data_IF_067541566300
#
_entry.id   IF_067541566300
#
_cell.length_a   1.000
_cell.length_b   1.000
_cell.length_c   1.000
_cell.angle_alpha   90.00
_cell.angle_beta   90.00
_cell.angle_gamma   90.00
#
_symmetry.space_group_name_H-M   'P 1'
#
loop_
_entity.id
_entity.type
_entity.pdbx_description
1 polymer ?
#
# COMPACT_ATOMS: atom_id res chain seq x y z
N UNK A 1 65.83 -4.05 -25.29
CA UNK A 1 65.03 -4.51 -24.55
C UNK A 1 64.46 -3.35 -23.65
N UNK A 2 65.40 -3.07 -23.16
CA UNK A 2 64.59 -2.04 -21.67
C UNK A 2 63.77 -0.75 -22.44
N UNK A 3 64.36 -0.17 -23.23
CA UNK A 3 63.26 0.43 -24.11
C UNK A 3 61.94 0.28 -24.44
N UNK A 4 62.06 -0.98 -25.22
CA UNK A 4 60.61 -2.10 -25.22
C UNK A 4 59.80 -2.66 -24.10
N UNK A 5 60.67 -2.88 -22.97
CA UNK A 5 60.09 -2.33 -21.59
C UNK A 5 59.69 -1.80 -20.49
N UNK A 6 60.22 -0.32 -21.01
CA UNK A 6 59.54 1.07 -20.31
C UNK A 6 58.28 1.05 -21.58
N UNK A 7 58.25 1.31 -22.61
CA UNK A 7 57.15 1.33 -23.09
C UNK A 7 56.04 0.29 -23.23
N UNK A 8 55.99 -0.92 -22.69
CA UNK A 8 54.99 -1.94 -22.58
C UNK A 8 54.44 -1.37 -20.89
N UNK A 9 55.48 -1.18 -20.18
CA UNK A 9 54.71 -0.74 -18.61
C UNK A 9 54.33 0.70 -18.75
N UNK A 10 54.62 1.56 -19.47
CA UNK A 10 53.86 2.90 -19.80
C UNK A 10 52.71 2.68 -20.73
N UNK A 11 52.19 1.72 -21.43
CA UNK A 11 51.27 1.65 -22.11
C UNK A 11 50.32 0.89 -21.49
N UNK A 12 50.79 -0.09 -20.21
CA UNK A 12 50.02 -0.27 -18.74
C UNK A 12 49.52 0.05 -18.28
N UNK A 13 50.05 1.37 -17.56
CA UNK A 13 49.54 2.25 -16.86
C UNK A 13 48.49 3.38 -17.32
N UNK A 14 48.85 3.51 -18.45
CA UNK A 14 48.21 4.47 -19.96
C UNK A 14 46.88 3.51 -19.82
N UNK A 15 46.99 2.47 -19.79
CA UNK A 15 45.20 1.35 -20.35
C UNK A 15 44.48 1.56 -19.08
N UNK A 16 44.90 1.57 -17.67
CA UNK A 16 44.26 1.44 -16.59
C UNK A 16 43.00 2.50 -16.74
N UNK A 17 41.84 1.80 -16.02
CA UNK A 17 40.75 2.52 -15.86
C UNK A 17 40.67 3.67 -14.94
N UNK A 18 41.54 3.53 -14.34
CA UNK A 18 41.49 4.80 -12.94
C UNK A 18 42.45 5.71 -13.33
N UNK A 19 42.36 6.75 -12.46
CA UNK A 19 43.36 7.56 -12.27
C UNK A 19 44.57 7.05 -11.63
N UNK A 20 45.99 6.97 -12.12
CA UNK A 20 47.43 6.95 -11.77
C UNK A 20 48.24 7.77 -11.53
N UNK A 21 48.24 8.38 -10.28
CA UNK A 21 49.42 9.23 -10.35
C UNK A 21 50.62 8.79 -9.23
N UNK A 22 51.93 8.89 -10.25
CA UNK A 22 53.08 8.61 -9.06
C UNK A 22 53.97 9.74 -8.14
N UNK A 23 54.49 10.10 -7.14
CA UNK A 23 55.60 11.42 -6.86
C UNK A 23 56.60 10.62 -6.37
N UNK A 24 57.43 11.34 -5.97
CA UNK A 24 58.65 11.21 -5.52
C UNK A 24 58.87 11.27 -4.17
N UNK A 25 59.74 11.05 -3.57
CA UNK A 25 59.67 11.02 -1.82
C UNK A 25 59.86 12.92 -1.51
N UNK A 26 59.70 14.07 -2.32
CA UNK A 26 59.60 15.12 -1.83
C UNK A 26 58.26 15.18 -2.08
N UNK A 27 56.98 14.50 -2.88
CA UNK A 27 56.29 14.78 -3.12
C UNK A 27 55.66 15.77 -4.50
N UNK A 28 56.52 15.59 -4.93
CA UNK A 28 56.28 15.64 -5.92
C UNK A 28 55.94 15.31 -7.34
N UNK A 29 54.89 15.01 -8.21
CA UNK A 29 54.42 14.67 -9.22
C UNK A 29 55.71 13.69 -10.48
N UNK A 30 55.65 12.71 -10.40
CA UNK A 30 56.37 12.13 -11.40
C UNK A 30 56.33 11.28 -12.51
N UNK A 31 54.79 11.21 -12.43
CA UNK A 31 53.69 10.54 -13.46
C UNK A 31 52.56 10.57 -13.26
N UNK A 32 51.30 10.91 -14.41
CA UNK A 32 49.81 11.19 -14.27
C UNK A 32 49.51 10.52 -15.95
N UNK A 33 48.48 9.06 -15.19
CA UNK A 33 48.18 8.98 -16.74
C UNK A 33 46.89 9.39 -17.24
N UNK A 34 46.46 9.47 -18.25
CA UNK A 34 45.12 9.81 -19.09
C UNK A 34 44.08 10.05 -18.45
N UNK A 35 43.56 8.72 -17.34
CA UNK A 35 42.06 9.18 -16.69
C UNK A 35 42.56 10.36 -15.56
N UNK A 36 43.68 9.85 -14.50
CA UNK A 36 43.79 11.41 -13.90
C UNK A 36 44.17 12.82 -14.51
N UNK A 37 44.50 12.79 -15.37
CA UNK A 37 44.83 14.02 -16.34
C UNK A 37 43.30 14.88 -16.70
N UNK A 38 42.63 13.90 -16.79
CA UNK A 38 41.20 13.93 -17.09
C UNK A 38 40.23 14.66 -15.89
N UNK A 39 40.16 13.34 -14.70
CA UNK A 39 39.94 13.99 -13.64
C UNK A 39 40.51 15.18 -12.90
N UNK A 40 41.86 15.33 -12.79
CA UNK A 40 42.38 16.43 -12.33
C UNK A 40 42.11 18.01 -12.65
N UNK A 41 41.98 17.50 -14.63
CA UNK A 41 42.42 19.09 -15.22
C UNK A 41 43.60 19.41 -15.66
N UNK A 42 44.11 18.86 -14.94
CA UNK A 42 46.18 19.16 -15.23
C UNK A 42 46.54 18.31 -16.59
N UNK A 43 47.46 18.44 -17.45
CA UNK A 43 47.84 17.73 -18.37
C UNK A 43 49.41 17.24 -17.86
N UNK A 44 49.90 16.34 -18.44
CA UNK A 44 51.06 15.53 -17.88
C UNK A 44 52.27 16.31 -17.46
N UNK A 45 52.03 17.51 -19.07
CA UNK A 45 53.34 18.67 -18.86
C UNK A 45 53.15 19.51 -17.91
N UNK A 46 51.93 20.05 -17.40
CA UNK A 46 51.36 20.76 -16.25
C UNK A 46 51.78 20.09 -14.70
N UNK A 47 51.47 19.15 -14.85
CA UNK A 47 51.19 18.43 -13.54
C UNK A 47 52.80 17.85 -12.95
N UNK A 48 53.81 16.93 -13.95
CA UNK A 48 55.15 16.80 -13.73
C UNK A 48 56.08 17.58 -12.71
N UNK A 49 56.34 17.27 -11.82
CA UNK A 49 57.24 18.63 -10.72
C UNK A 49 56.71 19.36 -10.42
N UNK A 50 55.48 19.00 -10.15
CA UNK A 50 54.65 20.24 -9.10
C UNK A 50 54.08 19.29 -7.98
N UNK A 51 54.17 19.91 -6.70
CA UNK A 51 53.19 19.08 -5.39
C UNK A 51 51.80 18.52 -5.64
N UNK A 52 51.69 17.64 -5.30
CA UNK A 52 50.55 16.40 -5.68
C UNK A 52 49.29 17.72 -5.12
N UNK A 53 49.41 17.94 -3.92
CA UNK A 53 48.39 18.61 -3.38
C UNK A 53 48.08 19.93 -4.09
N UNK A 54 49.05 20.58 -5.20
CA UNK A 54 48.38 21.47 -6.03
C UNK A 54 47.95 20.84 -7.38
N UNK A 55 48.21 19.59 -7.76
CA UNK A 55 47.52 19.12 -9.07
C UNK A 55 46.22 17.90 -8.48
N UNK A 56 46.45 18.07 -6.88
CA UNK A 56 45.05 16.58 -6.57
C UNK A 56 44.19 17.43 -5.28
N UNK A 57 43.32 18.35 -5.30
CA UNK A 57 42.34 19.54 -4.27
C UNK A 57 41.41 18.13 -4.06
N UNK A 58 41.72 17.27 -2.77
CA UNK A 58 41.38 16.30 -2.27
C UNK A 58 40.09 17.11 -1.31
N UNK A 59 39.15 17.07 -1.18
CA UNK A 59 37.98 17.76 -0.32
C UNK A 59 37.06 16.45 0.49
N UNK A 60 36.61 16.30 1.83
CA UNK A 60 36.13 16.26 2.63
C UNK A 60 34.39 16.51 1.95
N UNK A 61 33.52 15.75 1.37
CA UNK A 61 32.23 15.63 0.79
C UNK A 61 31.30 16.08 1.54
N UNK A 62 31.35 16.30 2.93
CA UNK A 62 30.23 16.84 3.79
C UNK A 62 30.52 18.35 4.44
N UNK A 63 31.79 18.89 4.94
CA UNK A 63 32.40 19.72 5.46
C UNK A 63 33.24 20.54 4.34
N UNK A 64 33.42 19.88 3.22
CA UNK A 64 34.59 20.77 1.87
C UNK A 64 35.89 21.30 2.91
N UNK A 65 35.91 20.51 3.77
CA UNK A 65 37.39 20.68 4.00
C UNK A 65 38.67 20.17 3.29
N UNK A 66 39.48 20.76 3.14
CA UNK A 66 40.91 19.98 2.37
C UNK A 66 41.38 18.65 3.49
N UNK A 67 41.93 17.86 2.44
CA UNK A 67 41.96 16.60 3.15
C UNK A 67 43.44 16.21 2.73
N UNK A 68 44.09 15.62 4.13
CA UNK A 68 45.35 14.92 3.73
C UNK A 68 45.66 13.83 2.32
N UNK A 69 46.75 14.29 1.70
CA UNK A 69 47.09 13.59 0.56
C UNK A 69 46.94 12.44 0.47
N UNK A 70 46.16 11.19 0.17
CA UNK A 70 46.63 9.75 0.00
C UNK A 70 48.21 9.02 0.01
N UNK A 71 48.80 9.55 -0.63
CA UNK A 71 50.08 9.92 -1.38
C UNK A 71 51.45 10.24 -0.55
N UNK A 72 50.71 11.56 -0.14
CA UNK A 72 51.70 12.28 0.94
C UNK A 72 52.18 11.19 2.68
N UNK A 73 50.69 10.79 2.94
CA UNK A 73 50.35 10.21 4.28
C UNK A 73 51.27 8.27 3.81
N UNK A 74 51.05 8.13 2.61
CA UNK A 74 51.67 6.73 2.25
C UNK A 74 53.04 6.78 2.64
N UNK A 75 53.85 7.92 1.76
CA UNK A 75 55.40 8.46 2.33
C UNK A 75 55.95 8.57 3.63
N UNK A 76 55.01 9.03 4.93
CA UNK A 76 55.51 8.87 5.93
C UNK A 76 55.00 7.52 6.91
N UNK A 77 53.77 6.82 6.69
CA UNK A 77 53.68 5.90 7.19
C UNK A 77 54.04 4.25 6.40
N UNK A 78 54.81 4.48 5.77
CA UNK A 78 55.37 3.69 4.36
C UNK A 78 54.88 2.40 4.48
N UNK A 79 53.19 2.53 4.38
CA UNK A 79 52.44 1.73 4.54
C UNK A 79 51.61 1.48 3.59
N UNK A 80 50.71 0.67 2.78
CA UNK A 80 49.31 1.04 1.64
C UNK A 80 48.69 1.77 2.44
N UNK A 81 47.88 2.46 2.11
CA UNK A 81 46.62 3.59 2.93
C UNK A 81 45.77 3.45 1.83
N UNK A 82 44.54 3.66 2.62
CA UNK A 82 43.24 3.44 1.59
C UNK A 82 42.31 4.14 2.63
N UNK A 83 41.86 5.66 1.55
CA UNK A 83 41.06 6.50 2.60
C UNK A 83 39.72 6.44 2.26
N UNK A 84 38.66 6.73 2.73
CA UNK A 84 37.30 6.63 3.15
C UNK A 84 36.44 7.06 1.68
N UNK A 85 35.25 6.34 1.86
CA UNK A 85 34.32 6.26 0.58
C UNK A 85 33.12 8.21 0.95
N UNK A 86 34.28 9.04 1.36
CA UNK A 86 33.40 10.29 1.65
C UNK A 86 34.73 11.27 0.72
N UNK A 87 35.65 11.12 -0.19
CA UNK A 87 36.44 12.13 -0.47
C UNK A 87 35.63 12.52 -1.93
N UNK A 88 36.13 14.29 -2.15
CA UNK A 88 35.88 14.35 -3.73
C UNK A 88 36.93 15.15 -3.85
N UNK A 89 37.28 15.32 -5.26
CA UNK A 89 38.20 15.51 -5.75
C UNK A 89 37.75 16.81 -6.47
N UNK A 90 38.49 17.91 -6.74
CA UNK A 90 38.14 19.15 -7.34
C UNK A 90 38.65 19.44 -8.31
N UNK A 91 38.52 19.12 -9.65
CA UNK A 91 39.67 19.76 -10.94
C UNK A 91 40.19 21.09 -11.11
N UNK A 92 41.02 21.62 -11.99
CA UNK A 92 41.40 22.32 -12.03
C UNK A 92 39.94 23.69 -12.43
N UNK A 93 39.00 23.17 -13.18
CA UNK A 93 37.28 23.76 -13.61
C UNK A 93 36.65 23.95 -13.10
N UNK A 94 37.01 22.95 -11.84
CA UNK A 94 35.93 23.09 -10.95
C UNK A 94 34.58 22.55 -10.81
N UNK A 95 35.10 21.33 -11.47
CA UNK A 95 34.12 20.11 -11.69
C UNK A 95 34.40 19.22 -10.28
N UNK A 96 33.82 18.64 -9.86
CA UNK A 96 33.70 18.29 -8.57
C UNK A 96 33.36 16.41 -9.17
N UNK A 97 34.14 15.65 -8.59
CA UNK A 97 34.13 13.85 -8.81
C UNK A 97 33.91 13.26 -7.39
N UNK A 98 33.28 12.34 -7.08
CA UNK A 98 33.20 11.78 -5.62
C UNK A 98 34.26 10.41 -6.31
N UNK A 99 35.35 10.53 -5.39
CA UNK A 99 36.55 9.49 -5.48
C UNK A 99 36.76 8.57 -4.92
N UNK A 100 37.24 7.32 -5.10
CA UNK A 100 37.69 6.89 -4.19
C UNK A 100 39.04 6.20 -4.65
N UNK A 101 39.63 6.43 -3.75
CA UNK A 101 41.35 6.42 -3.57
C UNK A 101 42.28 5.80 -2.67
N UNK A 102 43.84 5.21 -3.31
CA UNK A 102 44.20 4.10 -2.55
C UNK A 102 45.54 4.84 -2.64
N UNK A 103 46.89 4.68 -1.60
CA UNK A 103 48.17 5.02 -2.34
C UNK A 103 48.84 3.63 -1.56
N UNK A 104 50.22 3.72 -2.44
CA UNK A 104 51.36 2.76 -1.73
C UNK A 104 52.62 3.76 -2.37
N UNK A 105 53.52 2.80 -0.92
CA UNK A 105 54.81 4.11 -1.35
C UNK A 105 55.53 2.78 -2.08
N UNK A 106 56.49 3.70 -2.71
CA UNK A 106 57.41 3.00 -4.15
C UNK A 106 59.15 2.57 -3.21
N UNK A 107 59.16 1.41 -2.93
CA UNK A 107 60.65 0.98 -2.05
C UNK A 107 61.41 0.42 -2.83
N UNK A 108 62.56 0.35 -3.49
CA UNK A 108 63.26 -0.14 -4.18
C UNK A 108 63.77 -1.24 -2.61
N UNK A 109 64.94 -2.59 -3.64
CA UNK A 109 65.18 -3.81 -3.17
C UNK A 109 66.22 -3.51 -1.84
N UNK A 110 66.92 -2.11 -2.23
CA UNK A 110 67.66 -1.72 -0.80
C UNK A 110 67.18 -1.17 0.11
N UNK A 111 65.80 -1.06 0.49
CA UNK A 111 64.67 -0.37 1.44
C UNK A 111 64.55 0.88 1.55
N UNK A 112 65.06 1.74 0.19
CA UNK A 112 64.68 2.87 0.11
C UNK A 112 63.92 3.50 -0.54
N UNK A 113 62.93 4.62 -0.07
CA UNK A 113 61.94 5.08 -0.23
C UNK A 113 62.07 5.95 -1.65
N UNK A 114 61.18 5.54 -2.66
CA UNK A 114 62.09 6.28 -3.98
C UNK A 114 60.47 7.27 -4.34
N UNK A 115 59.65 6.79 -3.14
CA UNK A 115 57.85 7.46 -3.55
C UNK A 115 57.08 6.79 -3.43
N UNK A 116 56.17 7.74 -4.37
CA UNK A 116 54.62 6.90 -4.04
C UNK A 116 53.59 6.87 -5.19
N UNK A 117 52.97 5.98 -5.30
CA UNK A 117 51.83 5.77 -6.90
C UNK A 117 50.35 5.61 -5.46
N UNK A 118 49.29 6.36 -5.89
CA UNK A 118 48.15 7.11 -5.74
C UNK A 118 47.09 6.40 -6.45
N UNK A 119 46.53 5.71 -6.82
CA UNK A 119 45.06 4.69 -8.08
C UNK A 119 43.90 5.39 -7.06
N UNK A 120 42.72 5.87 -8.09
CA UNK A 120 42.03 6.69 -7.65
C UNK A 120 40.97 6.61 -8.92
N UNK A 121 39.67 6.02 -8.30
CA UNK A 121 38.58 5.76 -8.97
C UNK A 121 37.22 6.70 -9.18
N UNK A 122 36.66 7.34 -10.04
CA UNK A 122 35.44 8.26 -10.33
C UNK A 122 34.48 7.21 -9.98
N UNK A 123 33.88 7.17 -8.98
CA UNK A 123 32.82 6.93 -8.19
C UNK A 123 31.08 7.58 -8.27
N UNK A 124 31.23 8.65 -9.25
CA UNK A 124 30.14 9.58 -9.30
C UNK A 124 28.55 8.61 -9.57
N UNK A 125 29.00 8.59 -10.46
CA UNK A 125 27.71 7.46 -11.11
C UNK A 125 26.90 6.44 -10.66
N UNK A 126 28.50 5.89 -9.78
CA UNK A 126 27.55 4.26 -8.94
C UNK A 126 27.39 4.75 -7.68
N UNK A 127 27.51 6.29 -6.72
CA UNK A 127 26.76 6.86 -5.52
C UNK A 127 25.98 7.64 -5.85
N UNK A 128 25.79 8.10 -7.29
CA UNK A 128 24.06 8.14 -7.56
C UNK A 128 23.29 7.61 -7.73
N UNK A 129 23.71 6.28 -8.63
CA UNK A 129 22.83 5.25 -8.79
C UNK A 129 22.08 4.23 -7.33
N UNK A 130 23.58 4.24 -6.57
CA UNK A 130 23.09 3.62 -5.19
C UNK A 130 22.19 4.70 -4.46
N UNK A 131 22.44 5.67 -4.18
CA UNK A 131 20.88 6.46 -4.36
C UNK A 131 19.74 6.80 -4.39
N UNK A 132 19.76 6.69 -5.87
CA UNK A 132 18.79 6.71 -6.53
C UNK A 132 18.10 5.24 -6.89
N UNK A 133 18.86 3.82 -6.47
CA UNK A 133 18.20 3.11 -5.97
C UNK A 133 17.53 3.13 -4.07
N UNK A 134 18.32 3.26 -3.69
CA UNK A 134 17.89 3.84 -1.97
C UNK A 134 16.67 4.21 -2.12
N UNK A 135 16.50 5.66 -2.87
CA UNK A 135 15.12 6.01 -3.10
C UNK A 135 13.96 5.45 -3.66
N UNK A 136 14.57 4.15 -4.33
CA UNK A 136 12.75 3.74 -5.51
C UNK A 136 13.12 2.48 -4.30
N UNK A 137 13.56 2.30 -3.35
CA UNK A 137 13.34 0.96 -2.70
C UNK A 137 12.44 1.58 -1.57
N UNK A 138 12.77 2.38 -0.99
CA UNK A 138 11.76 2.66 0.23
C UNK A 138 10.97 4.14 -0.10
N UNK A 139 10.65 4.40 -1.35
CA UNK A 139 9.60 5.53 -1.70
C UNK A 139 8.74 4.86 -2.72
N UNK A 140 7.66 5.68 -2.82
CA UNK A 140 6.67 5.36 -3.36
C UNK A 140 6.84 6.57 -5.04
N UNK A 141 6.76 5.59 -6.08
CA UNK A 141 7.03 6.83 -7.32
C UNK A 141 6.21 7.60 -7.82
N UNK A 142 4.64 7.36 -7.44
CA UNK A 142 3.68 8.46 -7.69
C UNK A 142 3.44 9.43 -6.75
N UNK A 143 3.40 9.16 -5.43
CA UNK A 143 3.26 9.85 -4.95
C UNK A 143 4.88 10.91 -4.12
N UNK A 144 5.75 10.08 -3.78
CA UNK A 144 6.87 10.16 -3.35
C UNK A 144 6.98 10.48 -2.06
N UNK A 145 6.00 9.75 -1.38
CA UNK A 145 6.27 9.42 0.19
C UNK A 145 6.52 8.17 0.50
N UNK A 146 6.94 8.04 1.82
CA UNK A 146 7.67 6.52 2.58
C UNK A 146 6.62 5.30 1.75
N UNK A 147 7.01 4.17 1.20
CA UNK A 147 6.63 3.01 0.84
C UNK A 147 6.40 1.80 2.00
N UNK A 148 5.97 1.37 1.65
CA UNK A 148 5.70 0.16 2.91
C UNK A 148 6.79 -0.49 3.60
N UNK A 149 7.72 -0.39 2.81
CA UNK A 149 9.39 -1.03 3.39
C UNK A 149 9.97 -0.08 4.38
N UNK A 150 9.81 0.89 4.12
CA UNK A 150 10.62 2.26 5.18
C UNK A 150 9.56 2.81 5.92
N UNK A 151 7.89 2.90 5.66
CA UNK A 151 7.42 2.77 6.84
C UNK A 151 7.20 1.65 7.98
N UNK A 152 7.29 0.42 7.62
CA UNK A 152 7.18 -0.64 8.35
C UNK A 152 8.97 -0.26 9.67
N UNK A 153 10.14 -0.04 8.61
CA UNK A 153 11.90 -0.30 9.55
C UNK A 153 11.25 1.33 10.32
N UNK A 154 10.45 2.10 9.76
CA UNK A 154 10.15 3.10 11.42
C UNK A 154 9.24 3.10 11.72
N UNK A 155 8.03 2.17 12.26
CA UNK A 155 7.43 1.55 13.14
C UNK A 155 8.20 0.65 14.06
N UNK A 156 9.33 -0.08 13.57
CA UNK A 156 10.16 -1.03 14.04
C UNK A 156 10.99 0.11 15.37
N UNK A 157 11.46 1.21 14.84
CA UNK A 157 12.58 1.84 15.35
C UNK A 157 11.51 2.92 16.27
N UNK A 158 9.83 3.08 15.97
CA UNK A 158 9.82 4.08 16.93
C UNK A 158 9.11 3.07 18.08
N UNK A 159 8.24 1.75 18.08
CA UNK A 159 8.45 0.87 19.15
C UNK A 159 9.47 0.61 19.37
N UNK A 160 10.77 0.45 19.32
CA UNK A 160 12.19 -0.07 20.15
C UNK A 160 12.71 1.26 21.27
N UNK A 161 12.03 2.61 20.59
CA UNK A 161 12.31 4.12 21.35
C UNK A 161 11.17 3.91 22.41
N UNK A 162 10.00 3.53 22.62
CA UNK A 162 9.18 3.86 23.25
C UNK A 162 9.41 2.74 24.59
N UNK A 163 10.40 1.38 24.55
CA UNK A 163 10.86 1.15 25.90
C UNK A 163 11.61 1.97 26.53
N UNK A 164 12.41 2.85 25.86
CA UNK A 164 13.18 3.49 26.61
C UNK A 164 12.71 4.81 27.19
N UNK A 165 11.59 5.45 26.47
CA UNK A 165 10.99 6.67 26.72
C UNK A 165 9.66 6.88 27.58
N UNK A 166 9.25 5.56 27.52
CA UNK A 166 7.62 5.30 27.96
C UNK A 166 6.65 6.58 26.82
N UNK A 167 6.82 6.76 25.94
CA UNK A 167 5.81 7.49 25.19
C UNK A 167 5.16 6.05 24.66
N UNK A 168 3.98 7.03 24.19
CA UNK A 168 2.58 5.83 23.04
C UNK A 168 3.14 6.44 21.76
N UNK A 169 2.90 5.87 21.20
CA UNK A 169 2.70 6.04 19.39
C UNK A 169 1.73 5.26 19.11
N UNK A 170 1.28 6.04 17.37
CA UNK A 170 -0.29 5.88 17.09
C UNK A 170 0.02 5.68 15.93
N UNK A 171 -0.22 4.29 15.31
CA UNK A 171 -0.36 3.97 13.72
C UNK A 171 -2.14 4.67 13.03
N UNK A 172 -1.74 5.32 12.52
CA UNK A 172 -3.35 5.32 11.40
C UNK A 172 -3.12 4.87 10.00
N UNK A 173 -3.93 3.86 9.44
CA UNK A 173 -4.09 3.39 8.44
C UNK A 173 -5.38 3.97 7.88
N UNK A 174 -5.36 4.52 6.27
CA UNK A 174 -6.15 5.51 5.82
C UNK A 174 -6.41 5.05 4.48
N UNK A 175 -7.82 4.76 4.10
CA UNK A 175 -8.44 4.09 2.75
C UNK A 175 -9.61 4.94 2.16
N UNK A 176 -9.32 5.31 0.87
CA UNK A 176 -9.63 6.08 0.05
C UNK A 176 -11.07 5.56 -0.56
N UNK A 177 -12.32 5.70 0.41
CA UNK A 177 -13.69 5.12 0.14
C UNK A 177 -14.64 5.13 -1.51
N UNK A 178 -14.86 4.25 -2.13
CA UNK A 178 -14.84 3.48 -3.35
C UNK A 178 -14.12 4.20 -4.32
N UNK A 179 -12.31 4.29 -4.25
CA UNK A 179 -11.49 4.45 -5.11
C UNK A 179 -11.72 3.31 -6.28
N UNK A 180 -12.14 2.14 -6.19
CA UNK A 180 -12.26 1.04 -7.29
C UNK A 180 -12.99 1.55 -8.63
N UNK A 181 -14.60 1.75 -7.85
CA UNK A 181 -15.30 2.70 -8.66
C UNK A 181 -15.04 4.07 -8.81
N UNK A 182 -14.27 4.99 -8.63
CA UNK A 182 -14.10 5.56 -9.37
C UNK A 182 -12.80 5.41 -10.85
N UNK A 183 -11.97 4.26 -10.57
CA UNK A 183 -10.84 3.82 -11.25
C UNK A 183 -11.93 2.80 -12.48
N UNK A 184 -12.66 2.13 -12.08
CA UNK A 184 -13.63 1.44 -13.60
C UNK A 184 -14.39 2.72 -14.08
N UNK A 185 -14.24 3.39 -13.57
CA UNK A 185 -15.74 4.50 -14.19
C UNK A 185 -14.45 5.96 -15.02
N UNK A 186 -13.81 6.33 -14.71
CA UNK A 186 -12.75 7.59 -14.74
C UNK A 186 -11.83 7.09 -15.22
N UNK A 187 -11.29 5.57 -15.22
CA UNK A 187 -9.38 5.15 -15.66
C UNK A 187 -8.35 5.64 -14.67
N UNK A 188 -7.71 4.72 -15.04
CA UNK A 188 -6.38 4.20 -13.89
C UNK A 188 -5.74 5.54 -13.75
N UNK A 189 -4.95 6.30 -15.44
CA UNK A 189 -4.76 7.61 -14.83
C UNK A 189 -5.48 8.67 -14.31
N UNK A 190 -6.94 9.17 -14.17
CA UNK A 190 -7.66 9.78 -12.87
C UNK A 190 -7.27 9.35 -11.99
N UNK A 191 -7.00 7.76 -11.41
CA UNK A 191 -6.96 7.79 -10.18
C UNK A 191 -5.37 8.27 -9.63
N UNK A 192 -4.54 8.07 -10.53
CA UNK A 192 -3.13 8.17 -9.92
C UNK A 192 -2.82 9.81 -9.69
N UNK A 193 -3.73 10.45 -10.63
CA UNK A 193 -3.93 11.62 -10.54
C UNK A 193 -5.03 12.21 -8.87
N UNK A 194 -6.21 11.43 -8.63
CA UNK A 194 -6.41 11.90 -7.14
C UNK A 194 -5.95 11.06 -5.90
N UNK A 195 -5.18 9.65 -6.08
CA UNK A 195 -4.21 9.61 -5.05
C UNK A 195 -3.34 10.28 -5.20
N UNK A 196 -2.19 11.31 -5.84
CA UNK A 196 -1.32 12.23 -6.23
C UNK A 196 -1.55 13.42 -5.12
N UNK A 197 -3.32 13.49 -5.86
CA UNK A 197 -3.79 14.98 -4.96
C UNK A 197 -3.98 14.51 -3.54
N UNK A 198 -4.88 13.64 -2.77
CA UNK A 198 -4.91 13.18 -1.52
C UNK A 198 -3.49 13.06 -0.82
N UNK A 199 -2.57 12.34 -1.10
CA UNK A 199 -0.95 12.24 -0.56
C UNK A 199 -0.86 13.67 -0.23
N UNK A 200 -0.39 14.70 -1.39
CA UNK A 200 -0.21 16.25 -1.01
C UNK A 200 -1.36 16.90 0.10
N UNK A 201 -2.21 16.27 0.42
CA UNK A 201 -3.16 16.86 1.30
C UNK A 201 -3.17 16.06 2.53
N UNK A 202 -3.35 14.58 2.51
CA UNK A 202 -2.47 14.43 3.46
C UNK A 202 -1.39 14.87 4.17
N UNK A 203 -0.48 14.94 3.65
CA UNK A 203 0.94 15.20 4.58
C UNK A 203 0.95 16.45 4.95
N UNK A 204 0.01 17.39 3.92
CA UNK A 204 -0.21 18.34 4.82
C UNK A 204 -0.92 18.50 5.94
N UNK A 205 -2.19 17.92 5.90
CA UNK A 205 -2.48 17.67 7.79
C UNK A 205 -1.76 16.89 8.59
N UNK A 206 -1.12 16.07 8.51
CA UNK A 206 0.09 15.28 8.66
C UNK A 206 1.38 16.19 9.50
N UNK A 207 1.66 17.23 8.81
CA UNK A 207 2.65 18.22 9.00
C UNK A 207 3.80 17.73 9.41
N UNK A 208 4.77 17.51 10.15
CA UNK A 208 5.64 17.58 10.94
C UNK A 208 5.41 16.20 12.21
N UNK A 209 4.51 16.26 12.70
CA UNK A 209 4.05 15.09 13.85
C UNK A 209 4.08 14.09 13.47
N UNK A 210 4.21 13.62 12.28
CA UNK A 210 4.19 12.49 11.90
C UNK A 210 4.59 11.83 10.45
N UNK A 211 5.24 10.60 10.29
CA UNK A 211 5.57 10.28 8.79
C UNK A 211 4.19 9.65 8.18
N UNK A 212 3.66 10.17 6.83
CA UNK A 212 2.52 9.60 6.35
C UNK A 212 3.53 8.40 5.07
N UNK A 213 3.40 7.42 4.66
CA UNK A 213 3.41 6.62 3.72
C UNK A 213 2.52 5.90 2.87
N UNK A 214 2.75 5.51 1.56
CA UNK A 214 2.07 5.06 0.77
C UNK A 214 2.10 3.31 0.71
N UNK A 215 0.78 2.92 1.43
CA UNK A 215 1.43 1.24 1.35
C UNK A 215 0.82 0.32 0.77
N UNK A 216 0.07 1.14 -0.38
CA UNK A 216 -0.19 0.38 -1.65
C UNK A 216 -1.91 0.83 -2.14
N UNK A 217 -1.62 0.82 -3.19
CA UNK A 217 -3.12 1.22 -4.07
C UNK A 217 -3.96 2.39 -3.65
N UNK A 218 -4.68 2.79 -2.98
CA UNK A 218 -5.06 4.05 -2.41
C UNK A 218 -5.19 3.84 -0.70
N UNK A 219 -4.55 2.66 -0.73
CA UNK A 219 -4.06 2.86 1.13
C UNK A 219 -2.91 3.43 1.25
N UNK A 220 -3.05 4.39 2.49
CA UNK A 220 -2.08 5.23 2.92
C UNK A 220 -2.18 4.75 4.99
N UNK A 221 -0.67 5.35 5.68
CA UNK A 221 -0.52 4.89 6.65
C UNK A 221 0.51 6.21 6.67
N UNK A 222 -0.34 6.26 8.75
CA UNK A 222 0.81 7.55 9.20
C UNK A 222 0.93 7.21 10.68
N UNK A 223 1.94 7.38 10.82
CA UNK A 223 3.03 6.98 12.06
C UNK A 223 3.23 8.67 12.77
N UNK A 224 2.41 8.38 13.79
CA UNK A 224 2.62 8.80 14.66
C UNK A 224 3.75 8.40 16.10
N UNK A 225 4.72 9.54 16.81
CA UNK A 225 5.86 9.16 17.21
C UNK A 225 6.07 9.69 18.75
N UNK A 226 4.77 10.53 18.82
CA UNK A 226 4.68 11.12 20.58
C UNK A 226 2.92 11.56 20.46
N UNK A 227 2.75 10.74 20.85
CA UNK A 227 1.47 10.37 20.79
C UNK A 227 0.86 11.20 22.65
N UNK A 228 0.89 12.27 23.60
CA UNK A 228 0.68 13.09 24.50
C UNK A 228 1.48 14.01 24.27
N UNK A 229 2.26 14.86 23.54
CA UNK A 229 3.02 15.75 24.24
C UNK A 229 2.54 17.45 22.81
N UNK A 230 1.24 17.17 22.56
CA UNK A 230 0.43 18.07 21.64
C UNK A 230 0.18 17.74 20.54
N UNK A 231 0.26 16.02 20.08
CA UNK A 231 -1.09 15.70 19.04
C UNK A 231 -1.51 14.47 19.56
N UNK A 232 -2.67 15.09 19.34
CA UNK A 232 -3.52 13.30 19.73
C UNK A 232 -3.94 12.42 18.30
N UNK A 233 -4.40 11.17 18.45
CA UNK A 233 -3.98 10.54 16.91
C UNK A 233 -5.68 10.96 16.41
N UNK A 234 -6.61 11.01 17.07
CA UNK A 234 -7.78 11.59 16.87
C UNK A 234 -7.90 12.74 16.38
N UNK A 235 -7.42 14.42 16.49
CA UNK A 235 -7.18 15.35 15.48
C UNK A 235 -6.17 14.82 14.65
N UNK A 236 -5.75 14.65 14.50
CA UNK A 236 -4.72 13.71 13.28
C UNK A 236 -5.55 13.16 12.47
N UNK A 237 -6.12 12.30 12.77
CA UNK A 237 -7.44 11.72 11.65
C UNK A 237 -8.61 12.22 11.39
N UNK A 238 -8.69 13.46 12.54
CA UNK A 238 -10.44 14.73 12.02
C UNK A 238 -9.63 15.20 11.13
N UNK A 239 -8.23 15.82 10.97
CA UNK A 239 -7.24 17.05 9.92
C UNK A 239 -7.72 15.75 8.88
N UNK A 240 -7.07 14.73 8.52
CA UNK A 240 -7.12 13.61 7.53
C UNK A 240 -7.82 13.91 7.11
N UNK A 241 -9.61 13.39 7.65
CA UNK A 241 -11.12 12.91 6.67
C UNK A 241 -11.22 14.34 6.69
N UNK A 242 -10.80 15.52 7.06
CA UNK A 242 -11.55 16.69 6.54
C UNK A 242 -10.19 17.21 4.81
N UNK A 243 -8.95 16.90 5.27
CA UNK A 243 -8.39 16.82 4.08
C UNK A 243 -9.08 15.94 2.86
N UNK A 244 -9.35 14.83 3.31
CA UNK A 244 -10.06 13.82 2.23
C UNK A 244 -11.66 15.00 1.24
N UNK A 245 -12.15 15.18 2.57
CA UNK A 245 -13.81 15.30 2.14
C UNK A 245 -13.56 16.86 1.10
N UNK A 246 -11.88 17.56 1.20
CA UNK A 246 -11.93 18.56 0.14
C UNK A 246 -12.07 18.42 -1.74
N UNK A 247 -13.32 18.96 -2.37
CA UNK A 247 -13.03 18.61 -3.99
C UNK A 247 -12.12 18.59 -4.50
N UNK A 248 -12.02 17.64 -5.55
CA UNK A 248 -10.98 17.67 -6.67
C UNK A 248 -11.88 17.97 -7.70
N UNK A 249 -10.68 19.17 -8.58
CA UNK A 249 -11.56 18.93 -9.80
C UNK A 249 -11.30 17.99 -10.70
N UNK A 250 -12.03 17.41 -11.26
CA UNK A 250 -12.26 16.06 -12.35
C UNK A 250 -12.07 16.40 -13.74
N UNK A 251 -11.16 17.12 -14.82
CA UNK A 251 -12.10 16.93 -16.16
C UNK A 251 -13.16 18.37 -16.12
N UNK A 252 -12.62 19.35 -15.17
CA UNK A 252 -13.70 20.46 -15.08
C UNK A 252 -15.14 20.08 -14.60
N UNK A 253 -15.56 18.79 -13.76
CA UNK A 253 -16.39 18.40 -12.67
C UNK A 253 -15.80 18.44 -11.03
N UNK A 254 -16.65 19.15 -9.95
CA UNK A 254 -15.98 19.13 -8.36
C UNK A 254 -16.55 17.65 -8.69
N UNK A 255 -15.42 16.81 -7.55
CA UNK A 255 -15.68 15.25 -7.28
C UNK A 255 -15.49 15.26 -5.74
N UNK A 256 -16.07 14.86 -4.61
CA UNK A 256 -15.98 14.75 -3.26
C UNK A 256 -15.66 13.16 -3.20
N UNK A 257 -14.81 13.20 -2.39
CA UNK A 257 -14.08 11.88 -1.97
C UNK A 257 -14.29 11.57 0.04
N UNK A 258 -14.35 10.91 0.25
CA UNK A 258 -14.36 10.34 1.74
C UNK A 258 -13.21 9.55 1.90
N UNK A 259 -12.14 9.51 3.16
CA UNK A 259 -11.65 8.63 4.02
C UNK A 259 -12.13 7.70 4.84
N UNK A 260 -11.69 6.38 4.46
CA UNK A 260 -12.02 5.67 6.23
C UNK A 260 -10.54 5.27 6.57
N UNK A 261 -10.67 5.82 8.51
CA UNK A 261 -9.35 5.84 9.00
C UNK A 261 -9.51 4.93 10.38
N UNK A 262 -8.54 3.37 10.29
CA UNK A 262 -8.16 2.67 11.80
C UNK A 262 -7.14 3.21 12.07
N UNK A 263 -7.44 3.10 13.41
CA UNK A 263 -6.19 3.67 14.67
C UNK A 263 -5.92 2.83 15.58
N UNK A 264 -4.51 2.14 15.72
CA UNK A 264 -4.19 1.11 16.51
C UNK A 264 -2.45 1.82 17.26
N UNK A 265 -2.70 1.96 18.98
CA UNK A 265 -2.10 2.47 19.80
C UNK A 265 -1.09 1.11 20.42
N UNK A 266 0.25 1.84 20.99
CA UNK A 266 1.18 0.88 21.17
C UNK A 266 2.02 1.45 22.28
N UNK A 267 1.68 1.45 23.50
CA UNK A 267 1.88 -0.32 23.91
C UNK A 267 0.45 -0.09 24.27
N UNK A 268 -0.53 0.28 24.13
CA UNK A 268 -1.82 -0.24 24.63
C UNK A 268 -2.44 -1.22 24.15
N UNK A 269 -2.77 -1.31 22.56
CA UNK A 269 -3.06 -2.47 21.41
C UNK A 269 -2.34 -3.27 20.67
N UNK A 270 -1.26 -3.08 20.89
CA UNK A 270 -0.42 -4.09 20.08
C UNK A 270 1.02 -4.28 20.76
N UNK A 271 2.17 -5.23 20.85
CA UNK A 271 3.47 -5.40 21.25
C UNK A 271 4.64 -5.44 20.29
N UNK A 272 4.13 -5.70 19.34
CA UNK A 272 5.11 -5.32 17.77
C UNK A 272 4.26 -4.32 16.95
N UNK A 273 5.35 -3.92 15.56
CA UNK A 273 5.10 -3.66 14.08
C UNK A 273 3.79 -3.98 14.00
N UNK A 274 4.19 -5.71 13.95
CA UNK A 274 2.71 -6.41 12.42
C UNK A 274 1.82 -5.94 13.65
N UNK A 275 1.48 -6.26 14.92
CA UNK A 275 0.08 -6.52 15.74
C UNK A 275 -0.63 -4.80 15.12
N UNK A 276 0.47 -3.86 15.27
CA UNK A 276 -0.20 -2.39 15.22
C UNK A 276 -0.68 -2.20 13.53
N UNK A 277 -0.18 -2.66 12.75
CA UNK A 277 -0.61 -2.99 11.14
C UNK A 277 -1.64 -3.51 11.44
N UNK A 278 -2.01 -4.92 12.05
CA UNK A 278 -3.23 -5.62 11.57
C UNK A 278 -4.22 -5.24 12.08
N UNK A 279 -3.68 -4.17 13.65
CA UNK A 279 -5.08 -3.91 14.48
C UNK A 279 -5.67 -2.83 14.09
N UNK A 280 -4.51 -1.89 13.50
CA UNK A 280 -5.05 -0.48 12.52
C UNK A 280 -5.82 -0.32 11.68
N UNK A 281 -5.46 -1.92 10.55
CA UNK A 281 -6.66 -2.38 9.12
C UNK A 281 -8.09 -3.08 9.79
N UNK A 282 -7.73 -3.93 11.29
CA UNK A 282 -8.89 -3.80 11.50
C UNK A 282 -10.01 -3.41 12.13
N UNK A 283 -9.56 -2.10 12.62
CA UNK A 283 -10.11 -0.65 12.61
C UNK A 283 -10.60 0.32 11.60
N UNK A 284 -9.94 0.05 10.78
CA UNK A 284 -10.31 1.21 9.32
C UNK A 284 -11.37 0.36 8.41
N UNK A 285 -11.51 -1.36 8.68
CA UNK A 285 -12.42 -2.10 8.07
C UNK A 285 -14.03 -1.71 9.38
N UNK A 286 -13.83 -1.12 10.56
CA UNK A 286 -14.89 -0.63 11.53
C UNK A 286 -15.41 0.41 10.85
N UNK A 287 -14.53 1.65 10.25
CA UNK A 287 -14.73 2.72 9.71
C UNK A 287 -15.51 2.42 8.19
N UNK A 288 -15.14 1.84 7.93
CA UNK A 288 -15.92 1.25 6.29
C UNK A 288 -16.85 0.72 6.80
N UNK A 289 -17.32 -0.25 7.91
CA UNK A 289 -18.74 -0.72 8.16
C UNK A 289 -19.89 0.36 9.11
N UNK A 290 -19.14 1.64 9.76
CA UNK A 290 -19.94 2.89 10.06
C UNK A 290 -20.52 3.64 9.12
N UNK A 291 -20.42 3.23 7.99
CA UNK A 291 -21.33 4.57 7.00
C UNK A 291 -19.75 4.53 6.43
N UNK A 292 -18.35 4.86 6.70
CA UNK A 292 -17.16 5.23 5.80
C UNK A 292 -17.11 6.30 6.11
N UNK A 293 -16.25 7.68 5.92
CA UNK A 293 -16.23 9.29 6.22
C UNK A 293 -15.57 9.22 7.91
N UNK A 294 -15.27 8.20 8.19
CA UNK A 294 -15.04 8.28 9.90
C UNK A 294 -13.64 7.62 10.08
N UNK A 295 -13.07 7.76 11.45
CA UNK A 295 -12.22 6.96 12.23
C UNK A 295 -12.61 6.24 13.28
N UNK A 296 -12.12 4.92 12.97
CA UNK A 296 -12.17 3.85 14.49
C UNK A 296 -10.71 3.91 15.08
N UNK A 297 -11.34 3.46 16.50
CA UNK A 297 -9.69 3.48 17.03
C UNK A 297 -10.07 1.77 17.59
N UNK A 298 -8.98 0.92 17.34
CA UNK A 298 -9.10 -0.91 17.70
C UNK A 298 -9.28 -0.84 18.90
N UNK A 299 -10.27 -1.96 19.53
CA UNK A 299 -10.51 -2.78 20.30
C UNK A 299 -10.63 -4.26 20.38
N UNK A 300 -10.53 -4.77 21.25
CA UNK A 300 -10.37 -6.12 21.48
C UNK A 300 -11.78 -6.74 20.85
N UNK A 301 -12.70 -6.40 21.14
CA UNK A 301 -14.15 -6.87 20.46
C UNK A 301 -14.44 -6.98 19.55
N UNK A 302 -13.71 -5.75 18.89
CA UNK A 302 -13.47 -5.30 17.05
C UNK A 302 -12.92 -6.38 16.47
N UNK A 303 -11.93 -7.40 17.31
CA UNK A 303 -10.96 -8.37 16.86
C UNK A 303 -11.48 -9.22 16.73
N UNK A 304 -12.90 -9.55 17.69
CA UNK A 304 -13.34 -10.92 17.68
C UNK A 304 -14.33 -10.81 16.90
N UNK A 305 -14.68 -9.92 16.27
CA UNK A 305 -15.59 -9.34 15.45
C UNK A 305 -15.63 -9.59 13.97
N UNK A 306 -14.53 -9.35 14.30
CA UNK A 306 -13.64 -9.25 12.62
C UNK A 306 -13.57 -11.30 12.32
N UNK A 307 -12.76 -11.85 13.31
CA UNK A 307 -13.10 -13.08 13.11
C UNK A 307 -14.17 -14.11 12.91
N UNK A 308 -15.71 -13.77 13.63
CA UNK A 308 -16.56 -14.05 13.48
C UNK A 308 -17.02 -14.05 12.01
N UNK A 309 -17.16 -12.26 11.57
CA UNK A 309 -17.06 -12.39 10.48
C UNK A 309 -16.81 -12.92 8.93
N UNK A 310 -15.07 -13.24 9.20
CA UNK A 310 -15.01 -14.49 8.34
C UNK A 310 -15.28 -15.68 8.30
N UNK A 311 -15.61 -16.26 10.11
CA UNK A 311 -15.62 -17.76 9.85
C UNK A 311 -17.53 -17.38 9.50
N UNK A 312 -18.23 -16.43 9.31
CA UNK A 312 -19.61 -16.45 9.04
C UNK A 312 -19.69 -16.66 7.35
N UNK A 313 -18.72 -15.30 6.87
CA UNK A 313 -18.79 -16.12 5.49
C UNK A 313 -18.36 -17.43 4.52
N UNK A 314 -17.47 -18.26 5.05
CA UNK A 314 -16.83 -18.94 4.90
C UNK A 314 -17.74 -19.71 5.02
N UNK A 315 -18.64 -20.24 5.99
CA UNK A 315 -20.25 -21.07 6.67
C UNK A 315 -21.06 -20.58 5.62
N UNK A 316 -21.41 -19.57 5.39
CA UNK A 316 -22.31 -18.90 4.44
C UNK A 316 -22.04 -19.11 2.66
N UNK A 317 -20.44 -19.40 2.45
CA UNK A 317 -20.48 -20.12 0.82
C UNK A 317 -20.32 -21.52 0.63
N UNK A 318 -19.95 -22.27 1.80
CA UNK A 318 -20.22 -23.48 1.96
C UNK A 318 -21.87 -23.74 2.43
N UNK A 319 -22.21 -23.11 2.59
CA UNK A 319 -24.13 -23.54 2.62
C UNK A 319 -24.42 -23.10 1.45
N UNK A 320 -24.14 -22.34 0.60
CA UNK A 320 -24.81 -22.11 -0.40
C UNK A 320 -24.65 -22.82 -1.60
N UNK A 321 -22.92 -23.25 -1.45
CA UNK A 321 -22.52 -24.41 -2.64
C UNK A 321 -23.09 -25.42 -2.42
N UNK A 322 -23.61 -26.33 -0.87
CA UNK A 322 -23.80 -27.69 -1.23
C UNK A 322 -25.50 -27.46 -0.38
N UNK A 323 -26.37 -26.36 -1.01
CA UNK A 323 -27.50 -26.16 -0.98
C UNK A 323 -27.95 -26.50 0.35
N UNK A 324 -27.26 -26.02 1.62
CA UNK A 324 -27.78 -26.51 2.58
C UNK A 324 -28.40 -25.42 3.34
N UNK A 325 -28.98 -24.30 2.77
CA UNK A 325 -30.00 -23.51 3.28
C UNK A 325 -31.09 -23.89 3.59
N UNK A 326 -31.69 -23.47 4.85
CA UNK A 326 -33.04 -23.97 5.34
C UNK A 326 -34.26 -22.64 5.01
N UNK A 327 -35.51 -22.88 4.75
CA UNK A 327 -36.39 -22.07 4.31
C UNK A 327 -37.25 -22.39 5.19
N UNK A 328 -37.56 -21.61 6.47
CA UNK A 328 -38.59 -21.60 7.36
C UNK A 328 -39.58 -20.77 7.30
N UNK A 329 -41.12 -21.24 7.22
CA UNK A 329 -41.91 -20.37 6.49
C UNK A 329 -42.82 -20.38 7.62
N UNK A 330 -43.18 -18.97 7.91
CA UNK A 330 -44.07 -18.07 8.76
C UNK A 330 -45.71 -18.12 8.51
N UNK A 331 -46.70 -18.48 9.19
CA UNK A 331 -48.07 -18.17 8.25
C UNK A 331 -48.57 -16.98 8.75
N UNK A 332 -48.90 -16.10 7.98
CA UNK A 332 -49.86 -15.11 7.56
C UNK A 332 -51.43 -15.59 7.81
N UNK A 333 -51.99 -15.39 9.17
CA UNK A 333 -53.34 -15.38 9.43
C UNK A 333 -54.23 -14.68 9.25
N UNK A 334 -55.55 -15.39 8.62
CA UNK A 334 -56.55 -14.00 8.63
C UNK A 334 -57.22 -14.32 9.41
N UNK A 335 -57.03 -13.05 10.21
CA UNK A 335 -58.24 -13.53 11.87
C UNK A 335 -59.94 -12.92 11.39
N UNK A 336 -60.48 -12.69 10.45
CA UNK A 336 -61.86 -12.78 9.66
C UNK A 336 -62.27 -13.78 9.13
N UNK A 337 -61.16 -14.67 8.25
CA UNK A 337 -61.70 -15.96 7.92
C UNK A 337 -61.51 -17.03 8.86
N UNK A 338 -60.77 -16.71 9.72
CA UNK A 338 -59.76 -17.55 10.63
C UNK A 338 -59.22 -18.75 9.86
N UNK A 339 -58.71 -18.61 8.74
CA UNK A 339 -57.61 -19.12 7.88
C UNK A 339 -56.15 -18.62 7.61
N UNK A 340 -55.57 -19.58 7.44
CA UNK A 340 -53.95 -19.21 6.84
C UNK A 340 -53.96 -19.24 5.68
N UNK A 341 -53.86 -17.81 4.97
CA UNK A 341 -53.42 -17.55 3.65
C UNK A 341 -52.51 -17.32 2.81
N UNK A 342 -51.63 -17.35 3.87
CA UNK A 342 -50.20 -17.49 3.28
C UNK A 342 -48.71 -18.13 3.84
N UNK A 343 -47.93 -17.45 3.53
CA UNK A 343 -46.72 -17.48 4.84
C UNK A 343 -45.51 -16.54 3.92
N UNK A 344 -44.55 -16.34 5.54
CA UNK A 344 -43.25 -15.54 4.39
C UNK A 344 -42.16 -16.78 4.75
N UNK A 345 -41.17 -16.48 3.75
CA UNK A 345 -40.37 -17.01 3.61
C UNK A 345 -39.29 -16.68 4.08
N UNK A 346 -38.36 -17.23 5.65
CA UNK A 346 -37.38 -16.54 6.38
C UNK A 346 -36.14 -17.74 6.00
N UNK A 347 -35.12 -17.17 5.28
CA UNK A 347 -33.98 -18.29 5.39
C UNK A 347 -33.51 -18.28 6.60
N UNK A 348 -32.88 -19.82 6.71
CA UNK A 348 -31.98 -19.94 8.00
C UNK A 348 -30.61 -20.83 7.55
N UNK A 349 -29.54 -20.33 8.61
CA UNK A 349 -28.36 -21.07 8.24
C UNK A 349 -27.90 -22.40 9.43
N UNK A 350 -27.50 -23.32 9.27
CA UNK A 350 -27.00 -24.18 10.69
C UNK A 350 -25.76 -24.35 10.68
N UNK A 351 -25.16 -23.91 11.35
CA UNK A 351 -23.45 -24.26 12.20
C UNK A 351 -23.40 -25.52 11.94
N UNK A 352 -21.98 -25.84 12.55
CA UNK A 352 -21.61 -27.40 12.21
C UNK A 352 -22.23 -28.34 13.35
N UNK A 353 -22.93 -27.56 14.58
CA UNK A 353 -23.20 -28.18 15.89
C UNK A 353 -24.80 -28.45 15.70
N UNK A 354 -25.56 -28.03 14.48
CA UNK A 354 -26.87 -27.81 14.14
C UNK A 354 -27.92 -26.67 14.82
N UNK A 355 -27.09 -26.01 15.48
CA UNK A 355 -27.71 -24.92 15.91
C UNK A 355 -28.07 -23.09 14.58
N UNK A 356 -29.19 -23.28 14.73
CA UNK A 356 -29.83 -22.20 13.62
C UNK A 356 -29.05 -20.76 14.20
N UNK A 357 -28.40 -20.07 12.72
CA UNK A 357 -28.16 -19.03 12.63
C UNK A 357 -29.22 -18.26 11.58
N UNK A 358 -29.32 -16.85 12.63
CA UNK A 358 -30.35 -16.09 11.91
C UNK A 358 -29.65 -15.37 10.83
N UNK A 359 -30.95 -14.84 10.50
CA UNK A 359 -30.59 -13.94 8.50
C UNK A 359 -29.72 -12.38 9.28
N UNK A 360 -29.78 -12.38 10.03
CA UNK A 360 -29.38 -10.55 11.05
C UNK A 360 -27.77 -10.91 11.47
N UNK A 361 -27.45 -12.23 10.85
CA UNK A 361 -25.70 -12.46 11.37
C UNK A 361 -24.92 -12.62 9.74
N UNK A 362 -25.72 -12.96 8.65
CA UNK A 362 -25.28 -13.50 6.90
C UNK A 362 -25.79 -12.98 6.49
N UNK A 363 -27.18 -11.96 5.81
CA UNK A 363 -27.78 -11.17 4.99
C UNK A 363 -26.91 -10.25 4.90
N UNK A 364 -26.54 -9.12 5.68
CA UNK A 364 -25.47 -7.84 5.35
C UNK A 364 -24.17 -8.29 4.66
N UNK A 365 -23.86 -9.54 5.28
CA UNK A 365 -22.75 -10.14 4.74
C UNK A 365 -23.06 -10.64 2.99
N UNK A 366 -23.66 -11.27 3.09
CA UNK A 366 -24.19 -12.07 1.45
C UNK A 366 -24.41 -10.74 0.79
N UNK A 367 -24.89 -9.50 0.84
CA UNK A 367 -25.11 -8.10 0.40
C UNK A 367 -24.27 -7.71 0.00
N UNK A 368 -22.94 -7.57 0.66
CA UNK A 368 -21.80 -7.20 0.85
C UNK A 368 -20.60 -7.77 -0.30
N UNK A 369 -20.29 -9.13 -0.32
CA UNK A 369 -20.24 -10.09 -0.75
C UNK A 369 -20.20 -10.24 -2.24
N UNK A 370 -21.78 -10.09 -2.50
CA UNK A 370 -22.67 -10.21 -3.76
C UNK A 370 -23.10 -11.74 -3.92
N UNK A 371 -23.12 -12.59 -2.92
CA UNK A 371 -23.38 -13.82 -2.29
C UNK A 371 -25.21 -14.15 -2.22
N UNK A 372 -25.63 -12.62 -2.19
CA UNK A 372 -26.95 -12.33 -2.31
C UNK A 372 -27.87 -12.94 -3.21
N UNK A 373 -27.09 -13.15 -4.51
CA UNK A 373 -27.63 -13.43 -5.30
C UNK A 373 -28.22 -14.82 -5.45
N UNK A 374 -27.21 -15.46 -5.42
CA UNK A 374 -27.28 -17.39 -5.02
C UNK A 374 -28.12 -17.77 -4.01
N UNK A 375 -27.57 -16.96 -2.82
CA UNK A 375 -28.73 -17.16 -1.88
C UNK A 375 -30.32 -17.07 -2.01
N UNK A 376 -30.74 -15.82 -2.58
CA UNK A 376 -31.49 -15.37 -2.81
C UNK A 376 -32.88 -16.33 -3.67
N UNK A 377 -31.88 -16.75 -4.96
CA UNK A 377 -32.58 -17.98 -6.38
C UNK A 377 -32.27 -19.13 -5.19
N UNK A 378 -31.63 -19.57 -4.24
CA UNK A 378 -31.88 -20.49 -3.65
C UNK A 378 -33.11 -20.73 -2.54
N UNK A 379 -33.26 -19.58 -1.79
CA UNK A 379 -34.77 -19.48 -1.14
C UNK A 379 -35.94 -19.29 -2.07
N UNK A 380 -35.91 -18.65 -2.83
CA UNK A 380 -36.86 -18.70 -4.38
C UNK A 380 -37.01 -20.38 -4.91
N UNK A 381 -36.21 -20.90 -5.09
CA UNK A 381 -36.32 -22.24 -5.78
C UNK A 381 -37.33 -23.36 -4.39
N UNK A 382 -36.78 -23.40 -3.26
CA UNK A 382 -37.12 -23.80 -2.37
C UNK A 382 -38.52 -23.43 -1.79
N UNK A 383 -38.75 -22.04 -2.01
CA UNK A 383 -40.10 -21.37 -1.90
C UNK A 383 -41.70 -22.07 -2.73
N UNK A 384 -40.69 -21.86 -3.60
CA UNK A 384 -41.50 -22.17 -5.33
C UNK A 384 -42.11 -24.14 -4.92
N UNK A 385 -40.75 -24.91 -4.75
CA UNK A 385 -40.73 -26.13 -4.19
C UNK A 385 -41.96 -26.44 -3.42
N UNK A 386 -42.06 -26.04 -2.18
CA UNK A 386 -42.93 -26.04 -1.49
C UNK A 386 -44.50 -25.75 -1.59
N UNK A 387 -44.69 -24.40 -2.42
CA UNK A 387 -45.76 -24.05 -3.14
C UNK A 387 -46.46 -25.22 -3.98
N UNK A 388 -45.85 -26.19 -5.19
CA UNK A 388 -45.90 -26.73 -5.77
C UNK A 388 -46.33 -28.41 -4.88
N UNK A 389 -45.62 -28.51 -3.79
CA UNK A 389 -46.17 -29.76 -2.61
C UNK A 389 -47.36 -29.64 -2.27
N UNK A 390 -47.64 -28.24 -2.05
CA UNK A 390 -48.68 -27.88 -1.26
C UNK A 390 -50.07 -28.33 -2.29
N UNK A 391 -49.67 -27.69 -3.31
CA UNK A 391 -51.06 -27.24 -4.64
C UNK A 391 -51.53 -28.94 -5.08
N UNK A 392 -50.28 -30.08 -4.58
CA UNK A 392 -50.52 -31.25 -5.05
C UNK A 392 -51.16 -31.80 -4.13
N UNK A 393 -51.24 -31.16 -2.67
CA UNK A 393 -52.14 -31.98 -1.51
C UNK A 393 -53.20 -30.94 -1.22
N UNK A 394 -53.81 -30.23 -2.84
CA UNK A 394 -55.06 -29.33 -2.72
C UNK A 394 -55.44 -28.40 -1.73
N UNK A 395 -53.85 -27.94 -1.26
CA UNK A 395 -53.78 -26.89 -0.20
C UNK A 395 -53.17 -25.70 -0.77
N UNK A 396 -53.65 -24.69 -2.24
CA UNK A 396 -53.04 -23.73 -2.68
C UNK A 396 -52.71 -23.03 -1.78
N UNK A 397 -51.00 -22.32 -1.46
CA UNK A 397 -50.85 -21.47 -0.65
C UNK A 397 -50.11 -20.11 -1.44
N UNK A 398 -50.07 -18.75 -0.53
CA UNK A 398 -49.12 -17.81 -1.69
C UNK A 398 -48.04 -17.87 -0.23
N UNK A 399 -46.94 -17.78 -0.93
CA UNK A 399 -45.73 -17.67 -0.16
C UNK A 399 -44.92 -15.83 -0.53
N UNK A 400 -44.64 -15.17 0.42
CA UNK A 400 -43.83 -14.10 0.36
C UNK A 400 -42.64 -14.34 0.57
N UNK A 401 -41.57 -13.59 -0.52
CA UNK A 401 -39.93 -13.76 -0.39
C UNK A 401 -39.42 -12.97 -0.64
N UNK A 402 -38.51 -12.56 0.44
CA UNK A 402 -37.73 -11.24 0.67
C UNK A 402 -36.95 -10.97 -0.46
N UNK A 403 -37.10 -10.03 -0.80
CA UNK A 403 -35.70 -9.43 -1.78
C UNK A 403 -35.10 -8.69 -1.92
N UNK A 404 -33.70 -8.40 -1.68
CA UNK A 404 -32.65 -7.89 -1.34
C UNK A 404 -32.66 -6.98 -2.54
N UNK A 405 -32.23 -5.03 -2.14
CA UNK A 405 -31.97 -3.94 -3.17
C UNK A 405 -31.02 -4.37 -3.98
N UNK A 406 -29.65 -5.32 -3.94
CA UNK A 406 -29.10 -5.94 -4.94
C UNK A 406 -29.08 -6.90 -5.85
N UNK A 407 -30.40 -7.43 -5.41
CA UNK A 407 -30.89 -8.28 -6.34
C UNK A 407 -31.85 -7.58 -7.87
N UNK A 408 -32.56 -6.81 -6.71
CA UNK A 408 -33.60 -5.97 -7.59
C UNK A 408 -32.57 -5.10 -8.97
N UNK A 409 -31.59 -4.83 -8.42
CA UNK A 409 -30.29 -4.13 -9.29
C UNK A 409 -29.61 -4.68 -10.67
N UNK A 410 -29.88 -6.12 -10.45
CA UNK A 410 -29.55 -6.83 -11.60
C UNK A 410 -30.65 -7.27 -13.23
N UNK A 411 -30.07 -6.66 -13.79
CA UNK A 411 -31.65 -6.78 -15.05
C UNK A 411 -32.51 -7.52 -15.61
N UNK A 412 -31.42 -9.22 -15.09
CA UNK A 412 -31.62 -10.49 -15.46
C UNK A 412 -32.69 -11.07 -14.52
N UNK A 413 -32.82 -10.24 -13.15
CA UNK A 413 -33.45 -10.95 -11.75
C UNK A 413 -35.16 -11.62 -12.63
N UNK A 414 -35.46 -10.53 -13.42
CA UNK A 414 -37.29 -10.99 -13.56
C UNK A 414 -37.47 -12.50 -14.75
N UNK A 415 -36.63 -11.96 -15.39
CA UNK A 415 -36.23 -13.47 -15.84
C UNK A 415 -35.98 -15.03 -15.10
N UNK A 416 -34.68 -14.30 -13.99
CA UNK A 416 -34.64 -15.77 -13.38
C UNK A 416 -35.95 -16.06 -12.23
N UNK A 417 -36.40 -15.08 -12.04
CA UNK A 417 -37.68 -15.34 -11.13
C UNK A 417 -38.85 -16.08 -12.00
N UNK A 418 -38.76 -16.10 -13.60
CA UNK A 418 -40.02 -16.35 -14.68
C UNK A 418 -39.46 -18.20 -14.49
N UNK A 419 -37.90 -18.27 -14.58
CA UNK A 419 -37.40 -19.57 -15.13
C UNK A 419 -37.55 -20.44 -14.39
N UNK A 420 -37.82 -19.89 -12.55
CA UNK A 420 -37.72 -20.36 -11.45
C UNK A 420 -39.00 -21.03 -11.11
N UNK A 421 -40.45 -20.15 -11.66
CA UNK A 421 -41.70 -20.41 -11.00
C UNK A 421 -41.87 -21.45 -12.39
N UNK A 422 -41.66 -20.89 -13.56
CA UNK A 422 -41.48 -21.92 -14.56
C UNK A 422 -41.08 -23.77 -14.10
N UNK A 423 -40.06 -23.63 -13.57
CA UNK A 423 -39.14 -25.09 -13.16
C UNK A 423 -40.13 -25.64 -12.09
N UNK A 424 -40.79 -24.84 -11.49
CA UNK A 424 -41.55 -25.37 -10.28
C UNK A 424 -42.86 -25.70 -10.59
N UNK A 425 -43.45 -25.56 -11.88
CA UNK A 425 -45.11 -25.62 -12.72
C UNK A 425 -45.80 -25.19 -11.76
N UNK A 426 -45.95 -23.82 -11.01
CA UNK A 426 -46.77 -23.15 -10.41
C UNK A 426 -47.51 -21.62 -10.81
N UNK A 427 -48.15 -21.61 -10.56
CA UNK A 427 -49.07 -19.89 -10.79
C UNK A 427 -48.15 -19.14 -10.22
N UNK A 428 -47.70 -17.76 -11.05
CA UNK A 428 -47.18 -16.58 -10.64
C UNK A 428 -47.69 -16.34 -9.09
N UNK A 429 -48.70 -16.18 -9.59
CA UNK A 429 -49.73 -14.98 -8.84
C UNK A 429 -49.66 -15.93 -7.13
N UNK A 430 -49.23 -17.32 -6.45
CA UNK A 430 -48.66 -18.27 -5.68
C UNK A 430 -47.26 -17.30 -5.29
N UNK A 431 -46.43 -16.41 -5.60
CA UNK A 431 -45.30 -16.14 -4.99
C UNK A 431 -45.78 -14.67 -4.94
N UNK A 432 -45.06 -13.78 -3.30
CA UNK A 432 -45.66 -12.67 -3.39
C UNK A 432 -43.72 -12.14 -3.18
N UNK A 433 -42.85 -11.14 -4.01
CA UNK A 433 -41.57 -10.81 -3.62
C UNK A 433 -42.10 -9.24 -2.46
N UNK A 434 -41.21 -9.47 -1.19
CA UNK A 434 -41.07 -8.33 -0.16
C UNK A 434 -39.87 -7.66 -0.42
N UNK A 435 -40.21 -6.56 -0.84
CA UNK A 435 -38.85 -5.07 -1.12
C UNK A 435 -38.69 -4.42 -0.25
N UNK A 436 -38.15 -3.80 0.41
CA UNK A 436 -37.75 -3.02 1.42
C UNK A 436 -38.01 -1.07 0.30
N UNK A 437 -38.44 -0.10 1.76
CA UNK A 437 -38.62 1.22 0.94
C UNK A 437 -37.19 1.43 0.47
N UNK A 438 -36.10 1.22 1.50
CA UNK A 438 -34.84 1.35 0.94
C UNK A 438 -33.96 0.73 -0.65
N UNK A 439 -34.46 -0.35 -0.89
CA UNK A 439 -34.33 -0.71 -2.54
C UNK A 439 -35.08 -0.34 -3.52
N UNK A 440 -35.91 0.54 -3.15
CA UNK A 440 -36.63 0.88 -4.59
C UNK A 440 -35.62 2.83 -4.79
N UNK A 441 -34.68 2.75 -3.80
CA UNK A 441 -34.55 5.08 -4.05
C UNK A 441 -33.27 4.42 -4.85
N UNK A 442 -32.43 3.32 -4.91
CA UNK A 442 -31.12 3.42 -5.16
C UNK A 442 -31.21 3.81 -6.41
N UNK A 443 -31.89 2.69 -7.75
CA UNK A 443 -32.13 3.46 -9.02
C UNK A 443 -33.49 3.20 -9.75
N UNK A 444 -33.95 4.06 -9.34
CA UNK A 444 -35.54 4.08 -9.57
C UNK A 444 -36.20 3.72 -10.52
N UNK A 445 -35.57 4.13 -11.89
CA UNK A 445 -36.05 3.80 -13.12
C UNK A 445 -35.47 2.36 -13.53
N UNK A 446 -34.07 2.11 -13.15
CA UNK A 446 -34.23 0.72 -13.48
C UNK A 446 -35.01 -0.18 -12.64
N UNK A 447 -35.32 -0.27 -11.19
CA UNK A 447 -36.13 -1.19 -10.53
C UNK A 447 -37.26 -0.81 -10.19
N UNK A 448 -38.21 0.26 -11.37
CA UNK A 448 -39.28 0.25 -11.60
C UNK A 448 -39.72 -0.60 -12.69
N UNK A 449 -38.72 -0.55 -13.99
CA UNK A 449 -39.20 -1.30 -14.76
C UNK A 449 -38.55 -3.16 -14.59
N UNK A 450 -38.18 -3.44 -13.57
CA UNK A 450 -38.53 -4.58 -13.28
C UNK A 450 -39.29 -4.97 -12.28
N UNK A 451 -40.10 -4.31 -11.71
CA UNK A 451 -41.04 -4.39 -11.03
C UNK A 451 -42.06 -4.94 -12.27
N UNK A 452 -42.30 -3.67 -12.93
CA UNK A 452 -43.24 -3.52 -13.94
C UNK A 452 -42.89 -4.89 -14.62
N UNK A 453 -42.15 -5.46 -14.93
CA UNK A 453 -41.88 -7.05 -15.90
C UNK A 453 -42.19 -8.01 -14.64
N UNK A 454 -42.29 -8.17 -13.66
CA UNK A 454 -42.57 -8.93 -12.57
C UNK A 454 -44.02 -9.20 -12.45
N UNK A 455 -44.05 -8.38 -12.44
CA UNK A 455 -45.94 -7.61 -12.56
C UNK A 455 -46.71 -7.77 -13.62
N UNK A 456 -46.10 -8.28 -14.70
CA UNK A 456 -46.52 -8.82 -15.80
C UNK A 456 -46.21 -10.10 -15.93
N UNK A 457 -45.77 -10.51 -15.06
CA UNK A 457 -45.56 -12.02 -15.02
C UNK A 457 -47.02 -12.54 -13.99
N UNK A 458 -47.42 -11.98 -13.77
CA UNK A 458 -48.31 -12.66 -12.26
C UNK A 458 -47.90 -12.63 -10.64
N UNK A 459 -46.37 -11.95 -10.72
CA UNK A 459 -46.37 -11.97 -9.12
C UNK A 459 -46.24 -10.44 -8.63
#
# INVERSE_FOLDING_TARGET
ELEAEKKHLAITLESIADGVISINAAGDVTFINPVAQRLTGYSEKEAIGKPIDAVMNLRDAASNEPLLNPALYALEVLRHVAMSYNDTLVSRQNKVFRVEDSASPIIDDEGRLLGAVMVFQDVSEAVEMAVKMTHVTNHDQLTGLPNRVLLHDRIVQAVSRCFTSKQSIALLLIDIDNFKYLNDSLGHQIGDFVISSIAKRLNKAVGQGGTLARVGGDEFACLLSDVGSGFSADSIAMACLQAGREPIEINGKSHRLSLSIGISLYPQDAVNAEEMMRHADSAMYRSKSLGKDTFSFFSKDLQHAMHHRVEMEIKLRHAIENNALAVFLQPKYDFDNKKVQGAESLVRMYDESGEVIGPDEFIPLAEETGLIHQLGKQVLQKSCEFVASCNERGQPLKIAVNVAAKQLANPGFAKEVEQIIKEAGIDASSIELEVTESALMHDFEQTRDILMELTSLGV
#
